data_IF_698885462259
#
_entry.id   IF_698885462259
#
_cell.length_a   1.000
_cell.length_b   1.000
_cell.length_c   1.000
_cell.angle_alpha   90.00
_cell.angle_beta   90.00
_cell.angle_gamma   90.00
#
_symmetry.space_group_name_H-M   'P 1'
#
loop_
_entity.id
_entity.type
_entity.pdbx_description
1 polymer ?
#
# COMPACT_ATOMS: atom_id res chain seq x y z
N UNK A 1 -11.93 7.81 -4.18
CA UNK A 1 -10.63 7.75 -4.85
C UNK A 1 -9.94 8.99 -3.82
N UNK A 2 -8.80 8.10 -2.79
CA UNK A 2 -7.35 9.32 -2.41
C UNK A 2 -6.59 9.61 -3.10
N UNK A 3 -6.27 10.60 -3.17
CA UNK A 3 -5.35 11.39 -3.57
C UNK A 3 -4.20 11.97 -2.51
N UNK A 4 -2.60 11.76 -2.84
CA UNK A 4 -2.16 12.80 -1.94
C UNK A 4 -0.94 12.84 -2.89
N UNK A 5 0.07 13.50 -2.03
CA UNK A 5 1.81 13.85 -2.38
C UNK A 5 2.26 13.66 -1.49
N UNK A 6 3.18 12.49 -1.95
CA UNK A 6 4.46 12.25 -0.47
C UNK A 6 5.86 12.39 -0.72
N UNK A 7 6.60 12.28 -0.03
CA UNK A 7 7.65 12.33 -0.40
C UNK A 7 8.98 11.79 0.47
N UNK A 8 9.75 10.92 0.57
CA UNK A 8 11.00 10.30 1.35
C UNK A 8 12.15 11.71 2.08
N UNK A 9 12.48 12.06 3.01
CA UNK A 9 13.21 13.12 3.58
C UNK A 9 14.29 12.48 4.47
N UNK A 10 15.26 12.75 4.08
CA UNK A 10 16.72 13.02 5.27
C UNK A 10 17.05 11.32 5.59
N UNK A 11 17.16 11.17 6.23
CA UNK A 11 17.90 9.72 6.37
C UNK A 11 17.05 8.59 7.67
N UNK A 12 17.27 7.31 7.60
CA UNK A 12 16.17 6.66 8.10
C UNK A 12 16.69 6.69 9.43
N UNK A 13 15.88 6.29 10.75
CA UNK A 13 15.81 6.64 11.95
C UNK A 13 16.68 5.24 12.53
N UNK A 14 18.08 5.98 12.95
CA UNK A 14 19.21 5.05 14.07
C UNK A 14 17.86 3.65 14.74
N UNK A 15 18.73 2.47 13.91
CA UNK A 15 17.71 0.82 14.51
C UNK A 15 17.09 0.71 13.75
N UNK A 16 16.49 1.20 12.64
CA UNK A 16 15.74 0.96 11.68
C UNK A 16 15.91 0.10 10.61
N UNK A 17 14.94 -0.86 10.29
CA UNK A 17 15.45 -2.04 9.76
C UNK A 17 16.07 -1.65 7.80
N UNK A 18 17.07 -2.76 7.88
CA UNK A 18 18.07 -2.04 6.14
C UNK A 18 16.66 -2.14 5.39
N UNK A 19 15.78 -3.25 5.26
CA UNK A 19 14.66 -2.99 4.23
C UNK A 19 13.71 -1.55 4.18
N UNK A 20 13.76 -1.12 4.69
CA UNK A 20 12.35 0.34 5.74
C UNK A 20 13.50 1.40 5.24
N UNK A 21 14.45 1.32 4.58
CA UNK A 21 15.31 2.78 3.99
C UNK A 21 14.13 3.28 2.69
N UNK A 22 13.59 4.47 2.91
CA UNK A 22 12.46 4.66 1.63
C UNK A 22 11.92 3.59 1.52
N UNK A 23 10.84 3.57 2.82
CA UNK A 23 9.87 2.67 2.41
C UNK A 23 8.47 2.69 3.50
N UNK A 24 7.57 2.86 2.85
CA UNK A 24 6.32 3.30 3.93
C UNK A 24 5.07 2.79 3.33
N UNK A 25 3.59 2.64 3.55
CA UNK A 25 2.32 2.66 2.96
C UNK A 25 1.12 2.85 2.63
N UNK A 26 0.08 2.91 1.95
CA UNK A 26 -1.08 3.51 2.28
C UNK A 26 -1.72 2.76 2.03
N UNK A 27 -2.14 1.67 3.74
CA UNK A 27 -3.04 0.67 3.44
C UNK A 27 -4.50 1.36 3.11
N UNK A 28 -5.28 0.40 2.36
CA UNK A 28 -6.88 1.05 1.77
C UNK A 28 -7.53 -0.43 2.61
N UNK A 29 -9.09 -0.53 2.51
CA UNK A 29 -9.92 -1.33 3.33
C UNK A 29 -9.20 -2.27 4.33
N UNK A 30 -8.37 -1.43 5.12
CA UNK A 30 -7.86 -1.77 6.55
C UNK A 30 -8.72 -2.37 7.75
N UNK A 31 -8.29 -2.73 8.32
CA UNK A 31 -8.70 -3.75 9.48
C UNK A 31 -8.96 -2.25 10.95
N UNK A 32 -9.89 -1.86 11.10
CA UNK A 32 -9.68 -1.31 12.44
C UNK A 32 -8.98 -1.09 13.90
N UNK A 33 -8.08 -0.05 13.64
CA UNK A 33 -7.24 0.06 14.52
C UNK A 33 -7.59 -0.41 15.84
N UNK A 34 -8.94 0.15 16.62
CA UNK A 34 -9.02 -0.44 17.77
C UNK A 34 -9.40 -2.61 18.00
N UNK A 35 -9.14 -2.85 17.13
CA UNK A 35 -9.37 -4.27 16.61
C UNK A 35 -8.35 -5.29 16.22
N UNK A 36 -7.24 -3.97 16.43
CA UNK A 36 -6.00 -4.91 15.93
C UNK A 36 -5.26 -5.42 17.63
N UNK A 37 -4.64 -6.62 17.38
CA UNK A 37 -3.73 -6.64 18.53
C UNK A 37 -2.26 -5.86 18.88
N UNK A 38 -2.20 -5.60 20.08
CA UNK A 38 -0.82 -4.76 20.70
C UNK A 38 -0.05 -5.16 19.84
N UNK A 39 0.67 -6.51 19.42
CA UNK A 39 2.04 -7.26 18.98
C UNK A 39 1.28 -7.49 17.30
N UNK A 40 0.84 -7.24 16.81
CA UNK A 40 0.00 -6.91 15.55
C UNK A 40 1.13 -6.43 14.51
N UNK A 41 2.02 -7.12 13.85
CA UNK A 41 2.56 -6.35 12.82
C UNK A 41 1.99 -5.06 11.66
N UNK A 42 0.33 -6.05 11.41
CA UNK A 42 0.39 -5.30 9.97
C UNK A 42 -1.44 -5.62 10.48
N UNK A 43 -1.68 -4.55 10.13
CA UNK A 43 -3.77 -4.98 9.78
C UNK A 43 -3.82 -5.47 8.90
N UNK A 44 -4.97 -6.67 8.90
CA UNK A 44 -5.44 -7.05 7.83
C UNK A 44 -6.15 -6.26 6.70
N UNK A 45 -5.68 -6.04 5.37
CA UNK A 45 -5.25 -4.81 4.72
C UNK A 45 -4.80 -4.96 3.14
N UNK A 46 -5.26 -4.23 2.26
CA UNK A 46 -4.46 -4.15 1.03
C UNK A 46 -3.51 -2.94 1.31
N UNK A 47 -2.02 -2.89 1.16
CA UNK A 47 -1.26 -2.21 0.98
C UNK A 47 -0.61 -1.53 -0.63
N UNK A 48 -0.72 -0.33 -0.62
CA UNK A 48 -0.26 0.56 -1.45
C UNK A 48 1.16 1.04 -1.19
N UNK A 49 2.26 0.01 -1.48
CA UNK A 49 3.59 0.44 -0.89
C UNK A 49 4.13 1.73 -1.53
N UNK A 50 4.86 2.32 -1.17
CA UNK A 50 5.29 3.47 -1.41
C UNK A 50 6.95 3.27 -0.63
N UNK A 51 7.64 3.28 -2.18
CA UNK A 51 9.21 3.13 -1.95
C UNK A 51 9.68 4.37 -2.51
N UNK A 52 11.13 4.87 -2.39
CA UNK A 52 11.87 5.20 -2.92
C UNK A 52 13.01 4.62 -3.57
N UNK A 53 13.95 5.15 -4.08
CA UNK A 53 15.22 4.50 -5.09
C UNK A 53 16.56 4.72 -3.83
N UNK A 54 17.04 3.66 -4.02
CA UNK A 54 18.51 3.79 -2.89
C UNK A 54 19.18 3.94 -3.30
N UNK A 55 19.93 3.15 -4.67
CA UNK A 55 21.12 3.75 -5.43
C UNK A 55 20.91 3.31 -7.20
N UNK A 56 21.52 4.34 -8.04
CA UNK A 56 21.32 3.78 -9.40
C UNK A 56 22.56 2.61 -9.28
N UNK A 57 22.70 1.80 -10.56
CA UNK A 57 21.27 1.79 -11.24
C UNK A 57 19.99 0.61 -11.15
N UNK A 58 19.81 0.42 -9.76
CA UNK A 58 18.36 -0.86 -9.24
C UNK A 58 17.07 0.55 -9.01
N UNK A 59 16.31 -0.17 -9.99
CA UNK A 59 15.34 -0.01 -9.78
C UNK A 59 14.40 -0.41 -8.48
N UNK A 60 13.58 0.43 -8.74
CA UNK A 60 12.63 0.18 -7.29
C UNK A 60 11.13 0.93 -7.14
N UNK A 61 10.62 0.12 -8.25
CA UNK A 61 9.00 1.02 -8.29
C UNK A 61 8.13 1.12 -7.31
N UNK A 62 7.64 2.22 -6.87
CA UNK A 62 6.64 2.67 -5.85
C UNK A 62 4.88 1.97 -6.42
N UNK A 63 4.03 2.27 -5.40
CA UNK A 63 2.58 1.93 -5.88
C UNK A 63 2.53 0.29 -5.79
N UNK A 64 3.44 -0.50 -5.16
CA UNK A 64 3.27 -2.05 -5.18
C UNK A 64 1.99 -2.09 -4.61
N UNK A 65 1.71 -3.57 -4.76
CA UNK A 65 0.48 -4.25 -4.18
C UNK A 65 1.00 -4.97 -3.13
N UNK A 66 1.06 -4.85 -2.06
CA UNK A 66 1.30 -5.64 -1.01
C UNK A 66 -0.20 -6.50 0.03
N UNK A 67 0.18 -7.14 0.37
CA UNK A 67 -1.43 -8.48 0.59
C UNK A 67 -0.98 -8.70 2.24
N UNK A 68 -1.17 -7.90 3.29
CA UNK A 68 -1.11 -8.28 4.70
C UNK A 68 -2.24 -9.00 5.53
N UNK A 69 -2.62 -9.93 5.40
CA UNK A 69 -4.11 -10.90 5.76
C UNK A 69 -5.30 -10.71 4.48
N UNK A 70 -4.39 -11.03 3.27
CA UNK A 70 -5.51 -10.61 2.29
C UNK A 70 -5.22 -11.31 0.94
N UNK A 71 -5.28 -11.63 -0.42
CA UNK A 71 -5.39 -11.74 -1.66
C UNK A 71 -6.18 -11.03 -2.52
N UNK A 72 -6.09 -10.73 -3.73
CA UNK A 72 -6.56 -10.23 -4.88
C UNK A 72 -6.53 -10.97 -5.88
N UNK A 73 -7.10 -10.92 -7.12
CA UNK A 73 -7.13 -11.10 -8.23
C UNK A 73 -6.72 -10.06 -9.29
N UNK A 74 -5.54 -11.25 -10.16
CA UNK A 74 -4.89 -10.36 -10.86
C UNK A 74 -5.14 -10.66 -12.26
N UNK A 75 -5.74 -10.29 -13.43
CA UNK A 75 -6.10 -10.89 -14.66
C UNK A 75 -7.21 -12.29 -14.80
N UNK A 76 -8.24 -11.98 -13.91
CA UNK A 76 -8.70 -12.89 -13.29
C UNK A 76 -8.72 -14.05 -12.25
N UNK A 77 -7.12 -14.21 -11.65
CA UNK A 77 -6.52 -15.59 -10.97
C UNK A 77 -6.59 -15.04 -9.81
N UNK A 78 -6.86 -15.33 -8.33
CA UNK A 78 -6.53 -15.35 -6.82
C UNK A 78 -4.77 -15.47 -7.39
N UNK A 79 -4.20 -14.37 -6.63
CA UNK A 79 -3.20 -13.99 -6.46
C UNK A 79 -2.49 -14.32 -4.91
N UNK A 80 -2.01 -14.91 -4.38
CA UNK A 80 -1.17 -14.94 -3.18
C UNK A 80 0.10 -14.98 -3.04
N UNK A 81 0.85 -14.41 -3.41
CA UNK A 81 1.93 -13.69 -3.42
C UNK A 81 1.46 -12.10 -2.72
N UNK A 82 2.98 -12.53 -1.59
CA UNK A 82 2.07 -11.56 -0.79
C UNK A 82 2.55 -9.73 -1.36
N UNK A 83 3.28 -9.85 -2.12
CA UNK A 83 3.88 -8.84 -2.73
C UNK A 83 4.39 -8.71 -4.42
N UNK A 84 3.85 -7.38 -5.03
CA UNK A 84 3.84 -7.41 -6.58
C UNK A 84 3.94 -5.96 -7.00
N UNK A 85 5.59 -6.28 -7.85
CA UNK A 85 5.79 -4.79 -8.16
C UNK A 85 4.92 -3.99 -9.21
N UNK A 86 4.98 -2.98 -9.31
CA UNK A 86 4.30 -2.03 -10.09
C UNK A 86 4.79 -1.65 -11.39
N UNK A 87 4.20 -0.75 -12.32
CA UNK A 87 4.97 -0.49 -13.51
C UNK A 87 5.60 0.61 -13.54
N UNK A 88 5.20 1.31 -12.27
CA UNK A 88 6.21 3.27 -11.51
C UNK A 88 7.34 2.97 -11.65
N UNK A 89 7.95 3.96 -12.63
CA UNK A 89 9.59 4.47 -12.37
C UNK A 89 9.74 4.76 -11.02
N UNK A 90 11.11 4.55 -10.81
CA UNK A 90 12.00 4.93 -9.18
C UNK A 90 12.26 6.25 -9.52
N UNK A 91 11.49 6.81 -8.12
CA UNK A 91 12.29 8.00 -7.37
C UNK A 91 13.12 7.89 -6.77
N UNK A 92 14.47 8.69 -6.42
CA UNK A 92 15.39 8.47 -6.34
C UNK A 92 15.73 9.90 -5.53
N UNK A 93 15.17 10.94 -5.46
CA UNK A 93 15.63 12.19 -5.22
C UNK A 93 14.44 12.27 -3.37
N UNK A 94 14.57 13.48 -3.52
CA UNK A 94 13.39 14.00 -2.09
C UNK A 94 12.01 14.61 -3.00
N UNK A 95 11.93 14.63 -4.57
CA UNK A 95 11.17 14.96 -5.08
C UNK A 95 9.41 14.77 -4.66
N UNK A 96 8.61 15.79 -4.64
CA UNK A 96 6.99 15.33 -4.37
C UNK A 96 6.57 14.22 -5.63
N UNK A 97 5.80 13.04 -5.00
CA UNK A 97 5.44 11.83 -6.06
C UNK A 97 3.96 12.03 -5.99
N UNK A 98 3.34 12.10 -6.77
CA UNK A 98 1.71 12.01 -6.56
C UNK A 98 0.96 10.65 -6.81
N UNK A 99 0.14 10.48 -5.98
CA UNK A 99 -0.13 9.09 -5.50
C UNK A 99 -2.05 9.61 -5.76
N UNK A 100 -2.30 8.32 -6.53
CA UNK A 100 -3.42 8.60 -6.56
C UNK A 100 -4.27 7.25 -6.39
N UNK A 101 -5.59 6.51 -5.78
CA UNK A 101 -5.79 5.25 -5.12
C UNK A 101 -7.56 5.38 -5.35
N UNK A 102 -7.55 4.66 -6.36
CA UNK A 102 -9.20 4.32 -7.17
C UNK A 102 -9.81 3.54 -6.64
N UNK A 103 -11.08 3.46 -5.77
CA UNK A 103 -11.49 2.27 -5.14
C UNK A 103 -12.90 1.81 -5.26
N UNK A 104 -13.14 0.65 -6.00
CA UNK A 104 -14.58 1.17 -6.51
C UNK A 104 -14.95 -1.03 -5.75
N UNK A 105 -15.22 -0.33 -3.93
CA UNK A 105 -15.75 -1.92 -3.59
C UNK A 105 -14.85 -2.84 -3.70
N UNK A 106 -15.43 -3.84 -3.70
CA UNK A 106 -14.31 -5.14 -4.12
C UNK A 106 -14.56 -5.25 -5.73
N UNK A 107 -14.64 -4.04 -6.24
CA UNK A 107 -14.81 -4.20 -7.80
C UNK A 107 -13.54 -3.98 -8.39
N UNK A 108 -13.44 -3.15 -8.29
CA UNK A 108 -11.85 -2.68 -8.84
C UNK A 108 -11.04 -2.03 -8.51
N UNK A 109 -9.51 -1.97 -7.92
CA UNK A 109 -9.00 -1.20 -7.48
C UNK A 109 -7.26 -0.95 -8.49
N UNK A 110 -7.30 0.31 -8.37
CA UNK A 110 -5.98 1.30 -9.52
C UNK A 110 -5.07 1.56 -8.42
N UNK A 111 -3.92 1.90 -8.87
CA UNK A 111 -2.77 2.97 -8.19
C UNK A 111 -3.04 3.62 -9.71
N UNK A 112 -2.12 4.80 -8.86
CA UNK A 112 -1.17 5.88 -10.44
C UNK A 112 -0.39 6.54 -9.06
N UNK A 113 0.53 6.65 -10.35
CA UNK A 113 1.87 7.47 -10.14
C UNK A 113 1.77 8.69 -10.84
N UNK A 114 1.68 10.13 -10.33
CA UNK A 114 1.45 11.11 -11.50
C UNK A 114 0.91 11.10 -12.50
N UNK A 115 -0.24 10.81 -12.05
CA UNK A 115 -1.78 10.85 -12.69
C UNK A 115 -1.49 9.39 -14.10
N UNK A 116 -0.66 8.95 -13.94
CA UNK A 116 -0.15 7.62 -14.96
C UNK A 116 -1.07 6.17 -14.23
N UNK A 117 -1.40 5.27 -15.06
CA UNK A 117 -2.18 3.53 -13.57
C UNK A 117 -0.90 2.76 -14.02
N UNK A 118 -0.77 2.55 -12.58
CA UNK A 118 0.72 1.61 -12.65
C UNK A 118 0.01 0.23 -12.39
N UNK A 119 -0.76 0.11 -11.44
CA UNK A 119 -1.24 -1.31 -11.19
C UNK A 119 -2.85 -1.34 -11.37
N UNK A 120 -3.40 -2.41 -11.29
CA UNK A 120 -4.78 -2.86 -11.19
C UNK A 120 -5.46 -4.59 -11.23
N UNK A 121 -6.32 -4.59 -9.78
CA UNK A 121 -6.55 -5.97 -9.72
C UNK A 121 -8.04 -5.55 -8.63
N UNK A 122 -8.43 -6.79 -8.35
CA UNK A 122 -9.90 -7.03 -8.38
C UNK A 122 -9.99 -7.79 -7.22
N UNK A 123 -11.34 -7.89 -6.22
CA UNK A 123 -12.18 -9.25 -5.53
C UNK A 123 -10.94 -9.56 -4.25
N UNK A 124 -10.75 -8.50 -3.24
CA UNK A 124 -9.86 -8.41 -2.50
C UNK A 124 -10.46 -9.28 -1.67
N UNK A 125 -9.90 -10.20 -0.73
CA UNK A 125 -10.33 -11.19 0.01
C UNK A 125 -9.34 -11.72 1.42
N UNK A 126 -9.77 -11.77 2.44
CA UNK A 126 -8.95 -11.76 3.85
C UNK A 126 -8.28 -13.54 3.92
N UNK A 127 -7.18 -13.39 4.09
CA UNK A 127 -6.59 -14.69 3.52
C UNK A 127 -5.04 -14.29 3.66
N UNK A 128 -3.82 -15.37 2.95
CA UNK A 128 -2.54 -14.85 3.11
C UNK A 128 -1.91 -14.92 4.49
N UNK A 129 -0.47 -14.28 4.60
CA UNK A 129 0.41 -13.91 5.57
C UNK A 129 -0.07 -13.18 6.92
N UNK A 130 -0.14 -12.96 8.15
CA UNK A 130 -0.15 -11.88 8.42
C UNK A 130 -1.91 -12.27 8.70
N UNK A 131 -2.60 -12.89 8.34
CA UNK A 131 -3.73 -12.69 8.70
C UNK A 131 -4.47 -13.06 10.19
N UNK A 132 -4.59 -12.03 11.06
CA UNK A 132 -5.05 -12.31 12.26
C UNK A 132 -6.24 -12.61 12.18
N UNK A 133 -7.27 -12.26 11.06
CA UNK A 133 -9.08 -12.64 11.44
C UNK A 133 -9.38 -13.71 10.58
N UNK A 134 -8.71 -14.79 11.10
CA UNK A 134 -8.84 -16.56 10.55
C UNK A 134 -10.15 -16.96 10.45
N UNK A 135 -11.01 -16.86 11.22
CA UNK A 135 -12.75 -16.29 11.10
C UNK A 135 -13.38 -16.19 10.05
N UNK A 136 -12.85 -15.33 9.46
CA UNK A 136 -13.01 -14.35 7.99
C UNK A 136 -12.42 -14.83 7.03
N UNK A 137 -11.37 -15.61 7.01
CA UNK A 137 -10.64 -16.08 5.44
C UNK A 137 -11.87 -16.47 4.85
N UNK A 138 -11.36 -16.12 3.54
CA UNK A 138 -12.44 -15.49 2.40
C UNK A 138 -13.22 -14.89 2.22
N UNK A 139 -14.04 -14.01 3.68
CA UNK A 139 -14.63 -12.82 3.19
C UNK A 139 -14.44 -11.75 2.80
N UNK A 140 -15.29 -10.99 1.96
CA UNK A 140 -14.35 -9.84 0.59
C UNK A 140 -14.13 -8.94 1.41
N UNK A 141 -13.17 -8.33 0.70
CA UNK A 141 -12.96 -6.64 1.38
C UNK A 141 -13.73 -5.58 0.63
N UNK A 142 -14.71 -5.04 1.27
CA UNK A 142 -15.56 -4.35 0.43
C UNK A 142 -15.32 -2.50 1.10
N UNK A 143 -15.27 -2.36 2.41
CA UNK A 143 -14.90 -1.16 2.86
C UNK A 143 -13.98 -1.68 4.15
N UNK A 144 -13.69 -0.61 4.62
CA UNK A 144 -12.49 -0.66 5.62
C UNK A 144 -11.54 0.89 5.98
N UNK A 145 -10.81 0.95 7.05
CA UNK A 145 -10.22 1.76 6.89
C UNK A 145 -9.34 2.84 5.97
N UNK A 146 -8.43 3.92 5.93
CA UNK A 146 -7.56 4.09 5.40
C UNK A 146 -6.11 4.12 6.61
N UNK A 147 -5.28 3.84 6.38
CA UNK A 147 -3.71 4.58 6.94
C UNK A 147 -2.64 5.05 6.43
N UNK A 148 -2.13 5.34 6.73
CA UNK A 148 -0.31 5.81 6.58
C UNK A 148 0.52 5.19 7.15
N UNK A 149 1.37 4.40 6.58
CA UNK A 149 2.19 3.55 7.59
C UNK A 149 3.40 4.66 8.07
N UNK A 150 4.09 4.26 9.02
CA UNK A 150 5.51 4.70 9.15
C UNK A 150 6.20 3.08 9.43
N UNK A 151 7.47 3.50 8.66
CA UNK A 151 8.70 2.67 8.52
C UNK A 151 9.74 3.44 8.60
N UNK A 152 10.41 3.90 10.20
CA UNK A 152 11.42 4.37 10.34
C UNK A 152 12.36 5.20 9.53
N UNK A 153 11.89 5.50 8.34
CA UNK A 153 12.34 6.24 7.19
C UNK A 153 11.34 7.91 7.53
N UNK A 154 11.90 8.81 7.44
CA UNK A 154 11.00 10.04 7.56
C UNK A 154 10.47 10.30 6.03
N UNK A 155 8.98 10.30 5.99
CA UNK A 155 8.22 10.62 5.03
C UNK A 155 7.52 11.26 5.16
N UNK A 156 7.46 13.22 4.33
CA UNK A 156 6.15 13.86 4.47
C UNK A 156 5.21 13.59 3.43
N UNK A 157 3.58 14.28 3.73
CA UNK A 157 2.46 13.94 2.82
C UNK A 157 1.83 15.46 2.67
N UNK A 158 1.92 15.72 1.77
CA UNK A 158 0.69 17.08 1.74
C UNK A 158 -0.78 16.48 0.66
N UNK A 159 -1.23 17.64 0.62
CA UNK A 159 -2.55 17.57 -0.02
C UNK A 159 -3.73 16.18 -0.18
N UNK A 160 -3.70 15.73 0.65
CA UNK A 160 -4.69 14.34 1.42
C UNK A 160 -5.78 14.64 1.13
N UNK A 161 -6.66 14.53 0.08
CA UNK A 161 -8.06 14.29 -0.65
C UNK A 161 -8.58 13.07 -0.43
N UNK A 162 -10.00 13.09 -0.29
CA UNK A 162 -10.76 12.14 -0.15
C UNK A 162 -11.89 12.29 -1.19
N UNK A 163 -12.45 11.39 -2.23
CA UNK A 163 -13.53 12.12 -3.12
C UNK A 163 -14.02 10.62 -2.91
N UNK A 164 -15.46 10.46 -2.67
CA UNK A 164 -16.32 9.43 -2.23
C UNK A 164 -16.80 9.31 -3.90
N UNK A 165 -16.92 7.83 -4.09
CA UNK A 165 -17.11 7.33 -5.38
C UNK A 165 -18.42 6.80 -4.81
N UNK A 166 -19.75 6.87 -6.26
CA UNK A 166 -21.30 6.39 -6.36
C UNK A 166 -20.94 5.00 -6.97
#
# INVERSE_FOLDING_TARGET
RLRLDYRFVGEQCKGGEGWATKNSGVMIHSQSPESMEKDQEFPVSIEVQLLGGIEKPWERPTANLCTPGTHVNINDKLVTTHCISSSSETYYGEEWVNLEIEVHNDSIIKHYINSKEVFSYTNPVIGGQYNTLKNKKGEKLKEGYISLQSESHPIEFRNIELLILQ
#
